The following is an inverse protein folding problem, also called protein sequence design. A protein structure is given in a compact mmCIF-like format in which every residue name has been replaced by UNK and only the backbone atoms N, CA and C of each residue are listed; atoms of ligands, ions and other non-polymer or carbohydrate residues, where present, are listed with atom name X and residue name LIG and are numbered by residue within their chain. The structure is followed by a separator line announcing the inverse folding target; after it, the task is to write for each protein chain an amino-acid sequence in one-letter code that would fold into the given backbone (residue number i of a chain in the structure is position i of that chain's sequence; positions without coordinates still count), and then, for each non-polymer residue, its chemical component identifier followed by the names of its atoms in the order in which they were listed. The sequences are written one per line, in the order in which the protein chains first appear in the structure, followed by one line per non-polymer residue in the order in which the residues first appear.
data_IF_141298882964
#
_entry.id   IF_141298882964
#
_cell.length_a   1.000
_cell.length_b   1.000
_cell.length_c   1.000
_cell.angle_alpha   90.00
_cell.angle_beta   90.00
_cell.angle_gamma   90.00
#
_symmetry.space_group_name_H-M   'P 1'
#
loop_
_entity.id
_entity.type
_entity.pdbx_description
1 polymer ?
#
# COMPACT_ATOMS: atom_id res chain seq x y z
N UNK A 1 -46.38 24.27 -8.61
CA UNK A 1 -44.74 23.17 -9.18
C UNK A 1 -43.34 24.28 -8.89
N UNK A 2 -43.28 23.45 -7.29
CA UNK A 2 -41.83 24.24 -6.16
C UNK A 2 -40.50 24.28 -6.80
N UNK A 3 -40.07 25.21 -7.59
CA UNK A 3 -38.76 25.79 -8.16
C UNK A 3 -37.88 25.58 -6.62
N UNK A 4 -37.53 24.35 -6.05
CA UNK A 4 -36.51 24.48 -4.80
C UNK A 4 -35.27 24.50 -5.39
N UNK A 5 -34.65 25.74 -4.86
CA UNK A 5 -33.23 25.94 -4.56
C UNK A 5 -32.81 24.47 -4.10
N UNK A 6 -33.26 23.12 -4.16
CA UNK A 6 -32.59 22.33 -3.33
C UNK A 6 -30.84 21.80 -3.73
N UNK A 7 -30.53 22.46 -2.88
CA UNK A 7 -29.02 22.17 -2.78
C UNK A 7 -29.27 20.56 -2.57
N UNK A 8 -29.16 19.69 -3.09
CA UNK A 8 -28.93 18.34 -3.30
C UNK A 8 -27.37 18.24 -2.61
N UNK A 9 -27.29 17.73 -1.48
CA UNK A 9 -25.83 17.30 -0.93
C UNK A 9 -26.16 15.44 -0.71
N UNK A 10 -25.36 15.34 -2.26
CA UNK A 10 -24.78 14.18 -1.98
C UNK A 10 -23.34 14.23 -0.48
N UNK A 11 -23.40 12.88 -0.15
CA UNK A 11 -22.08 12.65 0.21
C UNK A 11 -20.98 12.59 -0.39
N UNK A 12 -19.83 13.47 0.07
CA UNK A 12 -18.62 13.69 -0.67
C UNK A 12 -18.92 14.36 -1.74
N UNK A 13 -18.14 15.68 -1.70
CA UNK A 13 -17.69 16.76 -2.40
C UNK A 13 -18.38 17.18 -3.80
N UNK A 14 -19.08 16.49 -4.35
CA UNK A 14 -19.65 16.70 -5.29
C UNK A 14 -21.15 17.60 -5.56
N UNK A 15 -21.23 19.23 -6.50
CA UNK A 15 -22.48 19.45 -5.65
C UNK A 15 -23.19 20.43 -7.08
N UNK A 16 -23.97 19.63 -6.98
CA UNK A 16 -25.02 20.38 -8.57
C UNK A 16 -25.70 21.42 -8.50
N UNK A 17 -25.31 22.70 -8.88
CA UNK A 17 -26.05 23.83 -8.64
C UNK A 17 -26.95 24.32 -10.18
N UNK A 18 -28.08 24.25 -9.75
CA UNK A 18 -28.66 24.68 -11.19
C UNK A 18 -29.18 26.55 -10.80
N UNK A 19 -28.92 27.17 -11.92
CA UNK A 19 -29.43 28.82 -11.93
C UNK A 19 -29.73 28.91 -13.05
N UNK A 20 -30.72 29.89 -13.29
CA UNK A 20 -31.71 30.41 -14.29
C UNK A 20 -31.46 29.86 -15.60
N UNK A 21 -30.03 29.55 -16.13
CA UNK A 21 -29.69 29.70 -17.77
C UNK A 21 -28.34 28.30 -17.42
N UNK A 22 -28.14 28.05 -16.49
CA UNK A 22 -26.59 27.25 -16.17
C UNK A 22 -27.02 26.50 -14.82
N UNK A 23 -26.70 25.17 -15.35
CA UNK A 23 -26.26 23.88 -14.49
C UNK A 23 -24.71 24.04 -14.09
N UNK A 24 -24.20 24.45 -12.70
CA UNK A 24 -22.35 23.92 -12.51
C UNK A 24 -22.59 22.58 -11.89
N UNK A 25 -21.86 21.65 -12.59
CA UNK A 25 -20.94 21.11 -11.48
C UNK A 25 -20.02 21.16 -10.90
N UNK A 26 -19.98 20.80 -9.56
CA UNK A 26 -18.78 21.59 -8.79
C UNK A 26 -18.29 20.24 -7.93
N UNK A 27 -17.46 19.92 -8.06
CA UNK A 27 -16.13 19.13 -7.39
C UNK A 27 -15.22 19.79 -6.68
N UNK A 28 -15.40 19.33 -4.89
CA UNK A 28 -14.26 20.04 -4.32
C UNK A 28 -14.11 21.74 -4.53
N UNK A 29 -15.06 22.00 -4.40
CA UNK A 29 -15.40 23.71 -4.28
C UNK A 29 -14.55 24.35 -5.34
N UNK A 30 -14.29 23.55 -6.84
CA UNK A 30 -13.91 23.82 -8.31
C UNK A 30 -15.11 23.57 -8.92
N UNK A 31 -15.40 24.59 -9.72
CA UNK A 31 -16.47 24.24 -10.93
C UNK A 31 -15.49 23.15 -12.10
N UNK A 32 -16.28 21.94 -11.67
CA UNK A 32 -15.70 20.88 -12.68
C UNK A 32 -16.52 21.20 -14.61
N UNK A 33 -17.49 21.51 -14.33
CA UNK A 33 -18.28 21.63 -15.71
C UNK A 33 -19.74 22.70 -15.24
N UNK A 34 -19.78 23.19 -16.36
CA UNK A 34 -21.04 23.88 -16.55
C UNK A 34 -22.18 23.54 -18.12
N UNK A 35 -23.25 23.63 -17.66
CA UNK A 35 -24.30 23.26 -19.25
C UNK A 35 -25.44 24.34 -19.16
N UNK A 36 -25.53 24.16 -20.35
CA UNK A 36 -27.36 25.29 -20.46
C UNK A 36 -28.03 24.45 -19.46
N UNK A 37 -28.99 25.04 -19.29
CA UNK A 37 -30.03 24.92 -18.14
C UNK A 37 -31.27 24.44 -19.12
N UNK A 38 -31.28 23.13 -19.72
CA UNK A 38 -32.12 22.45 -20.86
C UNK A 38 -32.47 21.46 -20.54
N UNK A 39 -33.86 21.01 -20.48
CA UNK A 39 -34.17 19.51 -20.37
C UNK A 39 -33.51 18.67 -20.76
N UNK A 40 -32.68 18.79 -21.90
CA UNK A 40 -32.38 17.80 -22.98
C UNK A 40 -30.86 17.06 -21.81
N UNK A 41 -30.29 18.15 -21.50
CA UNK A 41 -29.25 18.06 -20.54
C UNK A 41 -28.88 17.39 -18.96
N UNK A 42 -29.76 16.71 -18.23
CA UNK A 42 -29.82 16.63 -17.12
C UNK A 42 -29.56 15.13 -17.49
N UNK A 43 -29.51 14.30 -18.17
CA UNK A 43 -29.13 12.73 -18.25
C UNK A 43 -27.76 13.02 -18.23
N UNK A 44 -27.03 13.92 -18.71
CA UNK A 44 -25.44 14.02 -18.98
C UNK A 44 -24.77 14.38 -17.76
N UNK A 45 -25.34 15.73 -17.26
CA UNK A 45 -24.82 16.14 -15.93
C UNK A 45 -25.47 14.92 -14.96
N UNK A 46 -26.21 14.43 -14.76
CA UNK A 46 -26.31 13.15 -13.96
C UNK A 46 -25.30 12.02 -14.18
N UNK A 47 -24.90 11.78 -15.67
CA UNK A 47 -23.82 10.82 -15.82
C UNK A 47 -22.33 11.19 -15.27
N UNK A 48 -21.91 12.50 -15.39
CA UNK A 48 -21.27 13.06 -15.07
C UNK A 48 -20.48 13.04 -13.48
N UNK A 49 -22.12 13.95 -12.75
CA UNK A 49 -21.89 13.19 -11.28
C UNK A 49 -21.76 12.43 -10.40
N UNK A 50 -22.47 11.32 -11.36
CA UNK A 50 -22.21 9.93 -11.29
C UNK A 50 -20.85 9.31 -10.96
N UNK A 51 -20.02 9.72 -12.19
CA UNK A 51 -18.59 9.52 -12.45
C UNK A 51 -17.27 10.11 -11.41
N UNK A 52 -17.99 11.40 -11.51
CA UNK A 52 -16.87 12.11 -10.45
C UNK A 52 -17.27 11.64 -8.83
N UNK A 53 -18.36 11.14 -8.57
CA UNK A 53 -18.44 10.58 -7.33
C UNK A 53 -17.82 9.22 -7.13
N UNK A 54 -17.83 8.10 -7.96
CA UNK A 54 -17.11 7.18 -8.55
C UNK A 54 -15.69 7.14 -8.19
N UNK A 55 -14.76 8.16 -9.06
CA UNK A 55 -13.38 8.19 -8.96
C UNK A 55 -13.00 9.17 -7.69
N UNK A 56 -13.79 9.85 -6.85
CA UNK A 56 -13.83 10.29 -5.45
C UNK A 56 -13.67 8.84 -4.63
N UNK A 57 -14.35 7.84 -4.47
CA UNK A 57 -14.39 6.89 -3.95
C UNK A 57 -13.30 5.84 -3.99
N UNK A 58 -12.91 5.58 -5.33
CA UNK A 58 -11.63 4.98 -5.98
C UNK A 58 -10.89 5.58 -5.42
N UNK A 59 -10.79 7.25 -5.65
CA UNK A 59 -9.46 7.53 -4.69
C UNK A 59 -9.30 7.40 -3.10
N UNK A 60 -10.33 7.79 -2.52
CA UNK A 60 -10.43 8.04 -1.02
C UNK A 60 -10.10 6.26 -0.30
N UNK A 61 -10.58 5.11 -1.53
CA UNK A 61 -10.16 3.77 -1.22
C UNK A 61 -8.96 3.34 -1.51
N UNK A 62 -8.31 4.10 -2.59
CA UNK A 62 -6.93 3.87 -2.62
C UNK A 62 -5.87 4.70 -1.64
N UNK A 63 -6.33 5.76 -1.51
CA UNK A 63 -5.50 6.82 -0.04
C UNK A 63 -5.43 5.70 0.96
N UNK A 64 -6.98 5.52 1.13
CA UNK A 64 -6.82 4.63 2.56
C UNK A 64 -6.20 3.08 3.00
N UNK A 65 -5.88 2.73 1.76
CA UNK A 65 -5.46 1.10 1.70
C UNK A 65 -4.18 1.30 1.24
N UNK A 66 -3.31 2.54 0.50
CA UNK A 66 -2.46 2.66 1.01
C UNK A 66 -1.52 3.72 2.33
N UNK A 67 -2.28 4.05 2.81
CA UNK A 67 -1.95 4.46 4.09
C UNK A 67 -1.78 3.76 5.15
N UNK A 68 -3.07 2.86 5.33
CA UNK A 68 -2.74 1.32 6.50
C UNK A 68 -1.73 0.79 5.58
N UNK A 69 -1.26 -0.05 4.62
CA UNK A 69 -0.30 -0.21 3.95
C UNK A 69 0.92 -0.04 4.56
N UNK A 70 1.46 1.68 4.47
CA UNK A 70 2.15 2.31 5.21
C UNK A 70 2.67 2.11 6.41
N UNK A 71 1.28 2.25 7.31
CA UNK A 71 1.25 2.22 9.04
C UNK A 71 2.12 1.11 8.78
N UNK A 72 0.67 -0.51 8.46
CA UNK A 72 1.28 -1.87 9.40
C UNK A 72 2.71 -2.07 8.54
N UNK A 73 3.32 -1.86 7.31
CA UNK A 73 4.62 -1.94 7.25
C UNK A 73 5.57 -1.18 7.88
N UNK A 74 5.74 -0.19 7.96
CA UNK A 74 6.51 0.97 8.60
C UNK A 74 6.15 0.19 9.72
N UNK A 75 5.07 -0.42 10.60
CA UNK A 75 5.49 -1.41 12.13
C UNK A 75 6.24 -2.19 12.02
N UNK A 76 6.17 -3.05 10.95
CA UNK A 76 7.31 -4.16 10.72
C UNK A 76 8.65 -3.93 10.60
N UNK A 77 8.76 -2.50 9.78
CA UNK A 77 10.36 -2.57 9.59
C UNK A 77 11.09 -2.17 10.86
N UNK A 78 10.13 -1.35 11.89
CA UNK A 78 10.11 -0.97 13.37
C UNK A 78 10.92 -2.09 13.90
N UNK A 79 9.89 -2.82 14.13
CA UNK A 79 10.22 -4.12 15.17
C UNK A 79 11.88 -5.34 14.28
N UNK A 80 11.60 -5.15 12.75
CA UNK A 80 12.86 -6.13 12.40
C UNK A 80 13.81 -5.45 12.80
N UNK A 81 14.19 -4.01 12.74
CA UNK A 81 15.31 -3.22 13.12
C UNK A 81 15.60 -2.90 14.44
N UNK A 82 14.61 -3.15 15.23
CA UNK A 82 14.73 -3.43 16.82
C UNK A 82 15.47 -4.50 17.20
N UNK A 83 15.12 -5.93 16.12
CA UNK A 83 15.85 -7.08 17.00
C UNK A 83 17.34 -7.82 16.46
N UNK A 84 17.45 -6.54 15.22
CA UNK A 84 18.54 -7.22 14.51
C UNK A 84 19.51 -6.08 15.18
N UNK A 85 20.84 -6.93 14.83
CA UNK A 85 22.04 -5.92 15.45
C UNK A 85 22.57 -5.04 14.42
N UNK A 86 23.17 -4.23 15.27
CA UNK A 86 23.55 -2.77 14.07
C UNK A 86 25.05 -2.92 13.82
N UNK A 87 25.56 -2.31 12.58
CA UNK A 87 27.10 -2.26 12.16
C UNK A 87 27.30 -1.12 12.75
N UNK A 88 28.61 -0.89 12.67
CA UNK A 88 29.59 0.15 13.17
C UNK A 88 28.86 1.81 12.75
N UNK A 89 27.86 1.27 11.74
CA UNK A 89 27.27 2.95 11.52
C UNK A 89 25.95 2.94 11.81
N UNK A 90 25.46 2.00 12.81
CA UNK A 90 24.18 2.06 13.30
C UNK A 90 22.87 1.46 12.44
N UNK A 91 23.27 0.92 11.28
CA UNK A 91 22.43 -0.04 10.11
C UNK A 91 22.56 -1.18 10.76
N UNK A 92 20.88 -1.73 11.00
CA UNK A 92 19.92 -3.18 10.75
C UNK A 92 20.65 -3.52 9.57
N UNK A 93 21.27 -5.32 9.60
CA UNK A 93 20.88 -5.79 8.20
C UNK A 93 20.19 -5.51 7.52
N UNK A 94 18.74 -5.33 7.41
CA UNK A 94 17.72 -5.02 6.92
C UNK A 94 17.87 -3.48 5.74
N UNK A 95 18.21 -2.88 6.61
CA UNK A 95 18.23 -1.64 5.76
C UNK A 95 19.58 -1.43 5.39
N UNK A 96 20.44 -2.54 5.83
CA UNK A 96 21.82 -2.01 4.92
C UNK A 96 21.33 -3.27 3.26
N UNK A 97 20.71 -4.19 3.23
CA UNK A 97 20.26 -4.82 2.17
C UNK A 97 19.22 -4.16 1.31
N UNK A 98 18.17 -3.47 2.38
CA UNK A 98 17.74 -2.50 1.21
C UNK A 98 17.85 -0.87 0.76
N UNK A 99 18.86 -0.33 1.29
CA UNK A 99 20.02 0.61 0.47
C UNK A 99 20.76 0.01 -0.84
N UNK A 100 21.39 -1.18 -0.59
CA UNK A 100 21.94 -1.87 -2.01
C UNK A 100 21.01 -2.32 -2.83
N UNK A 101 19.77 -2.82 -2.25
CA UNK A 101 18.42 -2.61 -3.21
C UNK A 101 17.93 -2.24 -3.91
N UNK A 102 18.11 -0.40 -3.45
CA UNK A 102 17.93 0.67 -3.87
C UNK A 102 18.65 1.33 -4.87
N UNK A 103 19.78 1.21 -4.92
CA UNK A 103 21.04 1.62 -5.32
C UNK A 103 20.95 0.67 -6.76
N UNK A 104 21.12 -0.61 -6.30
CA UNK A 104 21.15 -1.28 -7.50
C UNK A 104 19.79 -1.15 -8.43
N UNK A 105 18.53 -0.83 -7.80
CA UNK A 105 17.39 -0.89 -8.76
C UNK A 105 17.29 0.46 -9.47
N UNK A 106 17.95 1.78 -9.12
CA UNK A 106 18.40 2.31 -9.79
C UNK A 106 19.02 2.70 -11.05
N UNK A 107 20.37 2.12 -10.24
CA UNK A 107 21.19 2.12 -12.17
C UNK A 107 20.40 0.98 -12.72
N UNK A 108 19.21 -0.07 -13.05
CA UNK A 108 19.05 -0.44 -13.65
C UNK A 108 17.81 0.33 -14.30
N UNK A 109 17.28 1.61 -13.86
CA UNK A 109 16.21 2.84 -14.76
C UNK A 109 14.91 1.95 -14.23
N UNK A 110 14.40 1.47 -12.90
CA UNK A 110 12.90 1.15 -12.60
C UNK A 110 12.81 2.38 -11.65
N UNK A 111 11.08 2.66 -11.95
CA UNK A 111 10.29 3.40 -11.56
C UNK A 111 10.33 3.45 -9.99
N UNK A 112 9.63 4.26 -9.69
CA UNK A 112 10.00 5.04 -7.80
C UNK A 112 8.87 3.93 -7.27
N UNK A 113 8.01 3.32 -7.79
CA UNK A 113 7.17 2.51 -7.59
C UNK A 113 7.31 0.98 -7.25
N UNK A 114 8.31 0.71 -8.44
CA UNK A 114 9.23 -0.94 -8.17
C UNK A 114 10.57 -0.37 -7.47
N UNK A 115 11.28 0.75 -7.02
CA UNK A 115 12.32 1.24 -6.47
C UNK A 115 11.72 0.51 -5.18
N UNK A 116 10.33 1.08 -4.51
CA UNK A 116 9.64 1.31 -2.94
C UNK A 116 9.20 -0.25 -2.34
N UNK A 117 8.51 -0.67 -3.28
CA UNK A 117 8.51 -2.10 -3.48
C UNK A 117 9.60 -3.16 -3.09
N UNK A 118 10.71 -2.74 -4.07
CA UNK A 118 12.02 -3.58 -3.99
C UNK A 118 12.64 -3.46 -2.27
N UNK A 119 12.72 -2.03 -2.09
CA UNK A 119 13.33 -1.40 -0.79
C UNK A 119 12.55 -2.10 0.53
N UNK A 120 11.00 -2.04 0.04
CA UNK A 120 10.43 -2.70 1.35
C UNK A 120 10.19 -4.25 1.13
N UNK A 121 10.35 -5.22 0.28
CA UNK A 121 10.85 -6.48 0.23
C UNK A 121 12.03 -6.83 0.79
N UNK A 122 13.45 -6.11 0.77
CA UNK A 122 14.24 -5.97 1.44
C UNK A 122 14.53 -5.59 3.02
N UNK A 123 13.49 -4.88 3.30
CA UNK A 123 13.56 -4.42 4.73
C UNK A 123 13.10 -5.78 5.52
N UNK A 124 12.04 -6.94 4.82
CA UNK A 124 10.68 -7.17 5.43
C UNK A 124 11.58 -9.00 4.84
N UNK A 125 12.57 -9.01 4.61
CA UNK A 125 13.10 -10.62 3.82
C UNK A 125 13.33 -11.47 4.91
N UNK A 126 14.00 -10.39 6.33
CA UNK A 126 14.30 -11.48 7.31
C UNK A 126 13.19 -11.75 8.27
N UNK A 127 12.20 -11.28 8.30
CA UNK A 127 11.00 -11.00 9.49
C UNK A 127 10.26 -12.46 9.63
N UNK A 128 10.53 -13.63 8.79
CA UNK A 128 10.40 -14.85 9.54
C UNK A 128 11.32 -15.31 10.91
N UNK A 129 12.37 -14.96 10.98
CA UNK A 129 13.34 -15.51 12.10
C UNK A 129 12.64 -14.53 13.47
N UNK A 130 12.07 -13.62 13.39
CA UNK A 130 11.07 -13.62 14.55
C UNK A 130 10.20 -14.76 15.37
N UNK A 131 10.41 -15.39 14.52
CA UNK A 131 9.54 -16.78 14.97
C UNK A 131 10.40 -17.76 15.21
N UNK A 132 11.21 -17.92 15.12
CA UNK A 132 12.66 -18.90 15.34
C UNK A 132 13.14 -18.84 16.26
N UNK A 133 13.49 -17.19 16.39
CA UNK A 133 14.10 -17.05 17.91
C UNK A 133 13.48 -17.47 19.42
N UNK A 134 12.09 -16.74 19.09
CA UNK A 134 11.08 -17.63 19.64
C UNK A 134 10.78 -18.90 20.30
N UNK A 135 11.33 -19.69 18.69
CA UNK A 135 10.86 -21.42 18.77
C UNK A 135 12.37 -21.75 19.94
N UNK A 136 13.46 -21.12 19.28
CA UNK A 136 14.33 -21.44 20.06
C UNK A 136 14.75 -21.05 21.64
N UNK A 137 13.99 -19.84 22.04
CA UNK A 137 14.04 -19.55 23.39
C UNK A 137 13.13 -20.61 24.30
N UNK A 138 12.20 -21.55 23.56
CA UNK A 138 11.65 -22.38 24.19
C UNK A 138 11.90 -23.92 24.29
N UNK A 139 12.80 -24.15 23.70
CA UNK A 139 13.83 -25.52 23.57
C UNK A 139 14.80 -26.00 23.20
N UNK A 140 15.88 -25.61 23.84
CA UNK A 140 17.37 -25.96 23.55
C UNK A 140 17.23 -27.07 22.73
N UNK A 141 16.61 -28.21 22.99
CA UNK A 141 16.82 -29.85 21.92
C UNK A 141 16.10 -28.98 20.66
N UNK A 142 15.49 -28.57 19.98
CA UNK A 142 15.10 -28.12 18.79
C UNK A 142 16.12 -26.94 18.17
N UNK A 143 17.23 -26.60 18.44
CA UNK A 143 18.35 -25.68 17.96
C UNK A 143 18.74 -26.59 17.39
N UNK A 144 18.98 -27.88 16.60
CA UNK A 144 19.51 -28.81 15.89
C UNK A 144 18.71 -29.09 14.53
N UNK A 145 17.69 -28.83 14.43
CA UNK A 145 16.62 -28.72 13.41
C UNK A 145 16.05 -27.81 12.48
N UNK A 146 16.16 -26.38 13.43
CA UNK A 146 16.10 -25.19 13.08
C UNK A 146 17.11 -24.26 12.38
N UNK A 147 18.19 -24.62 12.94
CA UNK A 147 19.72 -24.03 12.88
C UNK A 147 20.35 -24.28 10.98
N UNK A 148 19.85 -25.58 10.57
CA UNK A 148 20.19 -25.93 9.50
C UNK A 148 19.54 -25.87 8.04
N UNK A 149 18.16 -25.04 8.96
CA UNK A 149 17.58 -24.91 7.19
C UNK A 149 17.37 -23.28 7.37
N UNK A 150 18.25 -22.60 6.23
CA UNK A 150 18.07 -21.35 6.52
C UNK A 150 16.46 -20.76 5.40
N UNK A 151 16.25 -22.30 5.05
CA UNK A 151 14.82 -21.69 4.13
C UNK A 151 13.25 -21.61 5.33
N UNK A 152 13.69 -21.99 6.73
CA UNK A 152 12.36 -21.82 7.90
C UNK A 152 12.06 -20.50 7.51
N UNK A 153 13.06 -19.19 7.68
CA UNK A 153 12.77 -18.06 8.09
C UNK A 153 12.01 -18.04 7.00
N UNK A 154 12.14 -17.73 5.58
CA UNK A 154 11.71 -17.32 4.46
C UNK A 154 10.17 -18.52 4.29
N UNK A 155 10.15 -19.56 4.86
CA UNK A 155 9.02 -20.31 4.86
C UNK A 155 7.87 -18.96 5.89
N UNK A 156 8.56 -19.06 7.51
CA UNK A 156 7.55 -18.83 7.95
C UNK A 156 7.51 -16.71 8.11
N UNK A 157 8.13 -16.29 7.53
CA UNK A 157 8.21 -14.63 6.94
C UNK A 157 7.26 -14.84 5.98
N UNK A 158 6.62 -15.70 4.69
CA UNK A 158 5.55 -15.41 3.96
C UNK A 158 4.58 -15.94 4.76
N UNK A 159 4.46 -17.01 5.70
CA UNK A 159 2.93 -17.63 6.60
C UNK A 159 2.73 -16.04 7.57
N UNK A 160 3.43 -15.58 7.84
CA UNK A 160 3.73 -14.39 8.41
C UNK A 160 2.72 -13.05 8.17
N UNK A 161 3.25 -12.80 7.12
CA UNK A 161 3.14 -11.95 6.07
C UNK A 161 1.68 -11.99 5.01
N UNK A 162 1.36 -13.42 5.23
CA UNK A 162 0.05 -14.10 4.35
C UNK A 162 -1.20 -13.66 4.80
N UNK A 163 -0.79 -13.33 6.38
CA UNK A 163 -2.16 -12.83 7.43
C UNK A 163 -2.48 -11.17 7.08
N UNK A 164 -1.63 -10.63 6.26
CA UNK A 164 -1.79 -9.50 6.15
C UNK A 164 -1.94 -8.98 4.82
N UNK A 165 -3.49 -8.75 4.22
CA UNK A 165 -3.98 -8.11 3.30
C UNK A 165 -2.79 -7.48 2.33
N UNK A 166 -2.39 -6.41 2.77
CA UNK A 166 -1.79 -5.14 2.42
C UNK A 166 -0.38 -5.88 1.85
N UNK A 167 0.01 -6.70 2.13
CA UNK A 167 1.95 -7.39 1.91
C UNK A 167 1.72 -8.68 1.55
N UNK A 168 0.37 -8.93 0.70
CA UNK A 168 0.92 -10.13 -0.16
C UNK A 168 1.49 -10.14 -1.00
N UNK A 169 1.60 -9.27 -1.60
CA UNK A 169 2.73 -8.98 -2.97
C UNK A 169 4.50 -9.07 -2.28
N UNK A 170 4.88 -8.69 -1.32
CA UNK A 170 6.16 -8.88 -0.33
C UNK A 170 6.17 -10.68 -0.56
N UNK A 171 5.27 -10.97 0.03
CA UNK A 171 5.24 -12.78 0.35
C UNK A 171 6.20 -13.66 -0.19
N UNK A 172 6.14 -12.96 -1.75
CA UNK A 172 6.66 -14.05 -2.96
C UNK A 172 8.11 -13.67 -3.01
N UNK A 173 8.99 -12.46 -3.02
CA UNK A 173 9.88 -12.00 -2.46
C UNK A 173 10.63 -11.84 -1.11
N UNK A 174 10.20 -12.45 0.05
CA UNK A 174 10.26 -12.75 1.36
C UNK A 174 10.47 -14.54 0.96
N UNK A 175 9.62 -14.94 0.60
CA UNK A 175 9.62 -16.74 0.39
C UNK A 175 10.89 -17.51 -0.25
N UNK A 176 10.98 -16.39 -0.88
CA UNK A 176 12.29 -17.02 -2.36
C UNK A 176 13.68 -16.22 -2.39
N UNK A 177 13.83 -15.20 -1.44
CA UNK A 177 15.52 -14.94 -1.65
C UNK A 177 16.40 -15.62 -1.42
N UNK A 178 16.67 -16.91 -0.59
CA UNK A 178 17.34 -17.92 -0.76
C UNK A 178 17.14 -18.69 -2.29
N UNK A 179 16.72 -18.84 -2.98
CA UNK A 179 16.72 -19.35 -4.05
C UNK A 179 17.62 -18.91 -5.17
N UNK A 180 17.81 -19.89 -5.91
CA UNK A 180 19.26 -20.21 -6.87
C UNK A 180 18.87 -19.48 -8.23
N UNK A 181 19.14 -19.25 -9.03
CA UNK A 181 18.85 -18.66 -10.38
C UNK A 181 18.60 -20.50 -11.34
N UNK A 182 19.50 -20.99 -10.95
CA UNK A 182 20.03 -22.49 -11.60
C UNK A 182 18.95 -23.72 -10.73
N UNK A 183 18.10 -23.25 -9.92
CA UNK A 183 17.20 -24.42 -9.02
C UNK A 183 17.97 -25.13 -8.16
#
# INVERSE_FOLDING_TARGET
MVISTERRSFPCDVIVTVEKNKIHVVKANRVSSVFESKPQVYPAVWALAKALIAENKSKEKLTSVSRARRIVSGILQAIVVLLETEDERGYSHSQRVARLVKSVAKTLEFDNERIEYLTECAMLHDVGKIGIEQLMMFSPTRIRIFENMPKDHTIMGAVYLSSIEYLWDVVPAVRSHHEHWDG
#
